data_IF_191172414637
#
_entry.id   IF_191172414637
#
_cell.length_a   1.000
_cell.length_b   1.000
_cell.length_c   1.000
_cell.angle_alpha   90.00
_cell.angle_beta   90.00
_cell.angle_gamma   90.00
#
_symmetry.space_group_name_H-M   'P 1'
#
loop_
_entity.id
_entity.type
_entity.pdbx_description
1 polymer ?
#
# COMPACT_ATOMS: atom_id res chain seq x y z
N UNK A 1 8.02 2.37 15.94
CA UNK A 1 8.71 1.63 14.95
C UNK A 1 9.61 2.27 13.87
N UNK A 2 10.76 2.59 14.19
CA UNK A 2 11.38 3.55 12.79
C UNK A 2 11.63 2.82 11.66
N UNK A 3 11.68 1.39 11.76
CA UNK A 3 12.66 0.83 10.35
C UNK A 3 11.37 0.72 9.02
N UNK A 4 10.38 1.58 9.02
CA UNK A 4 9.32 1.88 7.90
C UNK A 4 10.25 3.04 7.37
N UNK A 5 10.93 3.41 7.58
CA UNK A 5 11.90 4.96 6.79
C UNK A 5 13.04 4.07 6.39
N UNK A 6 13.61 2.96 6.58
CA UNK A 6 14.92 2.99 5.92
C UNK A 6 14.51 2.75 4.38
N UNK A 7 15.71 3.14 3.48
CA UNK A 7 15.42 2.88 2.20
C UNK A 7 15.39 1.90 1.50
N UNK A 8 15.09 1.39 0.41
CA UNK A 8 14.79 -0.07 0.04
C UNK A 8 15.11 0.12 -1.54
N UNK A 9 15.54 -0.66 -1.96
CA UNK A 9 15.62 -0.66 -3.84
C UNK A 9 14.49 -1.18 -4.41
N UNK A 10 13.33 -1.13 -3.70
CA UNK A 10 12.01 -1.46 -4.08
C UNK A 10 10.94 -0.41 -4.16
N UNK A 11 11.72 0.68 -3.46
CA UNK A 11 10.85 2.03 -3.04
C UNK A 11 10.00 2.99 -4.78
N UNK A 12 10.49 2.91 -5.25
CA UNK A 12 10.21 3.69 -6.39
C UNK A 12 9.43 2.68 -7.20
N UNK A 13 9.56 1.10 -7.36
CA UNK A 13 8.82 0.38 -7.79
C UNK A 13 7.29 0.45 -7.29
N UNK A 14 7.27 0.37 -6.01
CA UNK A 14 6.01 0.16 -4.74
C UNK A 14 5.37 1.37 -5.29
N UNK A 15 5.76 2.87 -5.59
CA UNK A 15 5.10 4.08 -5.80
C UNK A 15 4.40 4.14 -7.03
N UNK A 16 5.62 3.36 -8.14
CA UNK A 16 4.77 3.36 -9.66
C UNK A 16 3.67 2.49 -9.87
N UNK A 17 3.59 0.87 -8.77
CA UNK A 17 2.62 0.05 -8.67
C UNK A 17 1.25 0.76 -8.04
N UNK A 18 1.51 1.59 -6.67
CA UNK A 18 -0.05 2.26 -6.43
C UNK A 18 0.14 3.27 -6.86
N UNK A 19 0.80 3.85 -8.10
CA UNK A 19 0.95 5.17 -8.25
C UNK A 19 0.53 6.44 -7.03
N UNK A 20 1.16 6.27 -6.34
CA UNK A 20 1.59 7.64 -4.91
C UNK A 20 3.00 7.50 -4.28
N UNK A 21 3.60 8.49 -3.63
CA UNK A 21 4.65 8.40 -2.73
C UNK A 21 4.54 7.71 -1.37
N UNK A 22 5.68 6.62 -0.90
CA UNK A 22 5.79 6.15 -0.16
C UNK A 22 5.03 6.44 1.18
N UNK A 23 5.35 7.35 1.68
CA UNK A 23 4.88 8.00 2.92
C UNK A 23 2.94 8.06 2.51
N UNK A 24 2.69 8.06 1.41
CA UNK A 24 0.90 8.42 1.09
C UNK A 24 0.31 6.70 1.47
N UNK A 25 1.68 5.93 1.17
CA UNK A 25 1.48 4.39 1.14
C UNK A 25 1.64 3.86 2.45
N UNK A 26 2.34 4.69 3.61
CA UNK A 26 2.27 4.16 5.04
C UNK A 26 0.83 4.86 5.93
N UNK A 27 0.75 5.77 5.11
CA UNK A 27 -0.97 6.50 5.69
C UNK A 27 -2.32 5.17 5.34
N UNK A 28 -2.24 5.44 4.06
CA UNK A 28 -3.24 4.05 3.88
C UNK A 28 -2.90 3.06 4.35
N UNK A 29 -2.17 2.37 4.73
CA UNK A 29 -1.89 1.15 5.18
C UNK A 29 -2.55 1.10 7.15
N UNK A 30 -2.22 2.32 7.27
CA UNK A 30 -3.03 2.09 8.98
C UNK A 30 -4.49 2.63 9.16
N UNK A 31 -4.83 3.13 8.05
CA UNK A 31 -6.31 3.34 7.82
C UNK A 31 -7.34 2.55 8.00
N UNK A 32 -8.68 2.43 8.23
CA UNK A 32 -9.66 1.47 8.38
C UNK A 32 -10.05 0.72 6.94
N UNK A 33 -9.95 -0.47 7.03
CA UNK A 33 -10.39 -0.38 5.11
C UNK A 33 -9.07 -0.82 4.34
N UNK A 34 -7.95 -0.50 4.97
CA UNK A 34 -6.82 -0.64 4.17
C UNK A 34 -6.85 -2.01 3.41
N UNK A 35 -6.13 -2.06 2.35
CA UNK A 35 -5.99 -3.14 1.05
C UNK A 35 -4.81 -3.81 1.94
N UNK A 36 -4.99 -5.35 1.81
CA UNK A 36 -4.36 -6.43 2.42
C UNK A 36 -2.91 -6.90 1.99
N UNK A 37 -3.19 -6.53 0.23
CA UNK A 37 -1.96 -6.43 -0.41
C UNK A 37 -1.30 -5.32 -0.01
N UNK A 38 -1.46 -4.01 -0.05
CA UNK A 38 -0.61 -2.41 0.20
C UNK A 38 0.36 -3.28 1.82
N UNK A 39 -0.77 -3.80 2.58
CA UNK A 39 -0.12 -3.85 4.01
C UNK A 39 0.92 -4.71 4.17
N UNK A 40 0.55 -6.20 3.44
CA UNK A 40 1.38 -7.46 2.94
C UNK A 40 2.89 -6.98 2.15
N UNK A 41 2.80 -5.66 1.14
CA UNK A 41 4.08 -4.73 0.90
C UNK A 41 4.97 -4.32 1.58
N UNK A 42 4.13 -3.32 2.48
CA UNK A 42 4.84 -2.66 3.05
C UNK A 42 5.60 -3.36 4.12
N UNK A 43 5.05 -4.18 4.30
CA UNK A 43 5.82 -5.28 5.36
C UNK A 43 6.91 -5.83 4.69
N UNK A 44 6.59 -6.61 3.51
CA UNK A 44 7.92 -7.51 2.87
C UNK A 44 9.15 -6.37 2.30
N UNK A 45 8.51 -4.88 2.32
CA UNK A 45 9.49 -3.91 1.91
C UNK A 45 10.59 -3.72 3.30
N UNK A 46 9.26 -3.65 4.38
CA UNK A 46 10.39 -3.28 5.74
C UNK A 46 11.54 -4.38 5.62
N UNK A 47 11.36 -5.78 5.36
CA UNK A 47 12.31 -6.77 6.07
C UNK A 47 13.33 -6.76 4.51
N UNK A 48 12.81 -6.57 3.72
CA UNK A 48 13.92 -6.23 2.52
C UNK A 48 14.83 -4.94 2.39
N UNK A 49 14.08 -4.49 3.40
CA UNK A 49 15.56 -2.76 3.52
C UNK A 49 16.12 -3.21 5.13
N UNK A 50 16.01 -4.13 5.91
CA UNK A 50 16.86 -4.52 6.82
C UNK A 50 17.33 -5.58 6.39
N UNK A 51 17.40 -6.61 5.47
CA UNK A 51 18.44 -7.59 4.55
C UNK A 51 19.73 -6.37 4.12
N UNK A 52 18.63 -5.51 3.37
CA UNK A 52 19.77 -4.71 2.45
C UNK A 52 20.64 -3.87 3.17
N UNK A 53 20.46 -3.54 4.73
CA UNK A 53 20.98 -2.79 5.51
C UNK A 53 21.85 -3.88 6.05
N UNK A 54 21.68 -5.22 6.38
CA UNK A 54 22.51 -6.03 6.76
C UNK A 54 23.65 -6.72 5.89
N UNK A 55 23.30 -6.63 4.57
CA UNK A 55 24.49 -6.82 3.34
C UNK A 55 25.52 -5.62 3.22
N UNK A 56 24.89 -4.54 3.38
CA UNK A 56 25.43 -2.96 3.54
C UNK A 56 26.22 -2.97 4.42
N UNK A 57 26.33 -3.53 6.03
CA UNK A 57 26.87 -3.06 7.09
C UNK A 57 28.35 -4.53 7.41
N UNK A 58 27.48 -5.93 6.94
CA UNK A 58 29.00 -6.51 7.02
C UNK A 58 29.85 -6.82 6.07
N UNK A 59 29.36 -6.19 4.99
CA UNK A 59 30.20 -5.91 3.55
C UNK A 59 31.04 -4.56 4.38
N UNK A 60 30.69 -3.60 5.08
CA UNK A 60 31.73 -2.54 5.73
C UNK A 60 32.64 -2.93 6.53
N UNK A 61 31.96 -3.60 7.33
CA UNK A 61 32.51 -4.62 8.51
C UNK A 61 33.80 -5.31 8.10
N UNK A 62 33.93 -6.12 6.96
CA UNK A 62 34.72 -7.12 6.05
C UNK A 62 35.95 -6.17 5.46
N UNK A 63 35.31 -4.91 4.89
CA UNK A 63 36.14 -4.08 4.36
C UNK A 63 37.38 -3.25 5.24
N UNK A 64 36.39 -3.14 6.48
CA UNK A 64 37.44 -2.37 7.38
C UNK A 64 38.42 -3.39 7.80
N UNK A 65 37.92 -4.70 8.20
CA UNK A 65 38.71 -5.51 8.87
C UNK A 65 40.01 -6.00 8.04
N UNK A 66 39.65 -5.77 6.70
CA UNK A 66 40.54 -6.12 5.46
C UNK A 66 41.53 -4.85 5.04
N UNK A 67 41.10 -3.85 5.35
CA UNK A 67 42.20 -2.83 5.05
C UNK A 67 43.49 -2.54 5.07
N UNK A 68 44.26 -1.99 4.12
CA UNK A 68 45.64 -2.06 3.73
C UNK A 68 46.62 -1.75 5.41
N UNK A 69 45.78 -0.79 6.17
CA UNK A 69 46.22 -0.37 7.31
C UNK A 69 45.86 -0.85 8.69
N UNK A 70 44.85 -1.84 8.52
CA UNK A 70 44.42 -3.17 9.84
C UNK A 70 45.68 -3.34 10.37
N UNK A 71 45.46 -3.82 11.47
CA UNK A 71 46.80 -4.21 12.53
C UNK A 71 46.77 -6.13 12.27
N UNK A 72 47.51 -6.69 11.79
CA UNK A 72 47.11 -7.98 11.29
C UNK A 72 46.86 -8.91 12.41
N UNK A 73 47.35 -8.74 13.99
CA UNK A 73 47.09 -9.60 14.55
C UNK A 73 46.10 -9.05 15.57
N UNK A 74 45.38 -8.10 15.28
CA UNK A 74 43.48 -7.87 15.38
C UNK A 74 42.50 -8.93 14.05
N UNK A 75 43.18 -9.48 12.88
CA UNK A 75 42.23 -10.51 12.17
C UNK A 75 41.97 -11.53 12.48
N UNK A 76 40.96 -11.69 12.54
CA UNK A 76 39.84 -12.76 12.85
C UNK A 76 39.35 -13.94 11.70
N UNK A 77 39.97 -15.37 11.94
CA UNK A 77 39.20 -16.26 11.38
C UNK A 77 38.08 -16.41 10.90
N UNK A 78 37.81 -16.86 12.43
CA UNK A 78 35.91 -16.98 13.08
C UNK A 78 35.38 -15.55 12.50
N UNK A 79 35.82 -14.39 13.01
CA UNK A 79 35.03 -13.38 12.89
C UNK A 79 34.92 -13.27 11.22
N UNK A 80 35.65 -13.27 10.20
CA UNK A 80 35.69 -13.45 9.03
C UNK A 80 34.94 -14.27 8.59
N UNK A 81 34.78 -15.72 8.94
CA UNK A 81 33.82 -16.62 8.75
C UNK A 81 32.30 -16.57 9.26
N UNK A 82 32.22 -16.15 10.22
CA UNK A 82 31.14 -15.57 10.72
C UNK A 82 30.06 -14.89 10.03
N UNK A 83 31.23 -13.16 9.37
CA UNK A 83 30.83 -12.56 8.23
C UNK A 83 30.37 -12.97 7.49
N UNK A 84 30.93 -14.03 6.36
CA UNK A 84 30.74 -14.16 5.72
C UNK A 84 29.21 -15.46 5.48
N UNK A 85 29.03 -15.97 6.65
CA UNK A 85 27.51 -16.70 7.28
C UNK A 85 26.35 -15.62 6.90
N UNK A 86 26.87 -15.01 7.50
CA UNK A 86 25.76 -13.18 7.92
C UNK A 86 25.77 -12.81 6.66
N UNK A 87 26.55 -12.11 5.81
CA UNK A 87 26.39 -12.14 4.35
C UNK A 87 25.46 -12.85 3.31
N UNK A 88 25.89 -14.23 3.53
CA UNK A 88 25.12 -15.04 2.63
C UNK A 88 23.63 -15.09 3.16
N UNK A 89 23.35 -15.33 4.39
CA UNK A 89 22.02 -15.15 4.91
C UNK A 89 21.25 -13.64 4.49
N UNK A 90 22.37 -13.00 4.95
CA UNK A 90 21.51 -11.32 4.60
C UNK A 90 20.94 -11.30 2.54
N UNK A 91 22.11 -11.79 1.96
CA UNK A 91 21.66 -11.79 0.59
C UNK A 91 20.92 -12.65 0.33
N UNK A 92 20.41 -14.23 0.81
CA UNK A 92 19.17 -15.01 0.49
C UNK A 92 18.00 -14.65 0.72
N UNK A 93 18.04 -13.55 2.37
CA UNK A 93 16.72 -13.18 2.46
C UNK A 93 16.44 -12.04 1.46
N UNK A 94 17.62 -11.14 1.12
CA UNK A 94 17.48 -10.22 0.16
C UNK A 94 16.58 -10.77 -1.11
N UNK A 95 17.08 -11.58 -1.93
CA UNK A 95 16.12 -11.50 -2.48
C UNK A 95 14.92 -13.20 -2.97
N UNK A 96 14.94 -13.37 -1.29
CA UNK A 96 13.60 -14.24 -0.89
C UNK A 96 12.42 -12.89 -0.93
N UNK A 97 12.70 -11.98 -0.22
CA UNK A 97 11.94 -10.26 -0.21
C UNK A 97 11.17 -9.90 -0.98
N UNK A 98 12.56 -9.81 -1.79
CA UNK A 98 12.45 -9.22 -3.94
C UNK A 98 11.35 -10.47 -4.49
N UNK A 99 11.75 -11.64 -3.88
CA UNK A 99 10.41 -12.45 -5.06
C UNK A 99 9.40 -12.49 -4.55
N UNK A 100 9.47 -12.58 -3.02
CA UNK A 100 7.93 -12.47 -2.26
C UNK A 100 6.98 -10.99 -3.22
N UNK A 101 7.77 -10.04 -3.19
CA UNK A 101 7.09 -8.78 -3.34
C UNK A 101 6.80 -9.02 -5.05
N UNK A 102 7.61 -9.49 -5.53
CA UNK A 102 7.32 -9.37 -7.16
C UNK A 102 6.03 -10.60 -7.31
N UNK A 103 6.09 -11.71 -6.74
CA UNK A 103 4.43 -12.60 -6.57
C UNK A 103 3.65 -12.05 -5.98
N UNK A 104 3.58 -10.68 -5.01
CA UNK A 104 2.52 -10.39 -4.64
C UNK A 104 2.19 -9.66 -5.56
N UNK A 105 2.58 -8.88 -6.01
CA UNK A 105 2.07 -7.64 -6.92
C UNK A 105 1.68 -7.98 -8.45
N UNK A 106 2.28 -9.32 -8.88
CA UNK A 106 1.56 -9.47 -9.96
C UNK A 106 0.43 -10.55 -9.86
N UNK A 107 0.34 -11.03 -8.54
CA UNK A 107 -1.13 -11.53 -8.33
C UNK A 107 -2.31 -10.39 -8.21
N UNK A 108 -1.64 -9.14 -8.13
CA UNK A 108 -2.68 -8.20 -7.86
C UNK A 108 -3.56 -7.66 -9.19
N UNK A 109 -4.83 -7.62 -9.23
CA UNK A 109 -5.57 -7.26 -10.48
C UNK A 109 -4.77 -5.86 -11.14
N UNK A 110 -4.59 -5.59 -12.40
CA UNK A 110 -4.59 -4.43 -12.99
C UNK A 110 -5.30 -3.41 -12.64
N UNK A 111 -4.46 -2.56 -12.01
CA UNK A 111 -5.08 -1.06 -11.60
C UNK A 111 -6.57 -0.83 -12.74
N UNK A 112 -7.86 -0.57 -12.24
CA UNK A 112 -8.89 -0.30 -13.56
C UNK A 112 -8.63 0.90 -13.79
N UNK A 113 -7.49 0.79 -14.72
CA UNK A 113 -8.31 2.37 -15.61
C UNK A 113 -9.94 2.57 -15.43
N UNK A 114 -9.87 3.66 -14.37
CA UNK A 114 -11.23 4.17 -14.10
C UNK A 114 -11.66 4.45 -15.32
N UNK A 115 -12.40 4.42 -15.85
CA UNK A 115 -13.30 5.25 -17.52
C UNK A 115 -13.28 6.50 -17.12
N UNK A 116 -12.51 7.35 -17.54
CA UNK A 116 -12.85 9.10 -17.51
C UNK A 116 -15.04 8.80 -17.77
N UNK A 117 -15.52 9.35 -16.47
CA UNK A 117 -17.03 9.32 -16.71
C UNK A 117 -17.24 9.76 -17.66
N UNK A 118 -18.12 9.25 -18.94
CA UNK A 118 -18.58 10.26 -19.78
C UNK A 118 -19.71 11.16 -19.28
N UNK A 119 -19.30 12.90 -19.69
CA UNK A 119 -20.14 13.71 -19.09
C UNK A 119 -21.65 13.37 -19.26
N UNK A 120 -22.57 13.08 -18.01
CA UNK A 120 -23.55 13.13 -17.97
C UNK A 120 -24.40 13.77 -19.03
N UNK A 121 -24.85 13.39 -19.95
CA UNK A 121 -26.10 14.45 -20.60
C UNK A 121 -27.14 15.05 -19.52
N UNK A 122 -27.04 16.06 -19.24
CA UNK A 122 -28.24 16.72 -18.49
C UNK A 122 -29.30 16.79 -19.44
N UNK A 123 -29.97 15.88 -18.98
CA UNK A 123 -31.64 16.11 -19.49
C UNK A 123 -31.98 17.39 -18.43
N UNK A 124 -32.43 18.42 -19.46
CA UNK A 124 -33.55 19.38 -19.02
C UNK A 124 -35.08 18.46 -19.19
N UNK A 125 -35.20 18.70 -17.34
CA UNK A 125 -36.72 18.15 -16.61
C UNK A 125 -37.41 19.27 -16.90
N UNK A 126 -38.22 18.90 -18.21
CA UNK A 126 -39.23 19.72 -18.12
C UNK A 126 -40.09 19.88 -17.38
N UNK A 127 -40.41 20.51 -15.98
CA UNK A 127 -41.12 20.97 -15.03
C UNK A 127 -42.78 20.64 -15.29
N UNK A 128 -43.62 19.24 -15.33
CA UNK A 128 -45.02 19.76 -15.46
C UNK A 128 -45.78 20.27 -13.95
N UNK A 129 -46.39 21.61 -14.55
CA UNK A 129 -46.91 21.74 -13.19
C UNK A 129 -48.47 21.42 -13.46
N UNK A 130 -48.91 20.52 -12.48
CA UNK A 130 -50.46 20.02 -12.64
C UNK A 130 -50.88 20.68 -11.11
N UNK A 131 -51.11 21.72 -11.14
CA UNK A 131 -52.43 22.20 -10.11
C UNK A 131 -53.09 21.16 -10.45
N UNK A 132 -53.95 20.91 -9.05
CA UNK A 132 -55.31 20.29 -8.63
C UNK A 132 -56.52 21.14 -8.29
N UNK A 133 -57.46 19.97 -9.06
CA UNK A 133 -58.41 21.19 -9.10
C UNK A 133 -59.21 21.24 -7.96
N UNK A 134 -60.03 22.25 -7.78
CA UNK A 134 -60.51 22.64 -6.40
C UNK A 134 -61.86 21.58 -6.81
N UNK A 135 -62.72 21.20 -5.07
CA UNK A 135 -63.86 20.90 -4.53
C UNK A 135 -64.95 21.51 -5.00
N UNK A 136 -65.80 21.36 -5.36
CA UNK A 136 -67.07 22.31 -5.38
C UNK A 136 -68.18 21.92 -5.01
N UNK A 137 -68.61 22.61 -4.04
CA UNK A 137 -69.44 21.93 -3.03
C UNK A 137 -70.59 22.47 -3.44
N UNK A 138 -71.63 21.47 -3.16
CA UNK A 138 -73.03 21.21 -2.81
C UNK A 138 -73.56 20.01 -2.42
N UNK A 139 -74.13 19.48 -1.23
CA UNK A 139 -75.19 20.07 -0.63
C UNK A 139 -75.96 19.05 -0.21
N UNK A 140 -76.97 18.94 1.29
CA UNK A 140 -77.61 18.41 1.19
C UNK A 140 -77.96 17.17 1.31
N UNK A 141 -78.32 16.18 2.77
CA UNK A 141 -78.91 14.41 2.74
C UNK A 141 -78.50 14.41 4.17
N UNK A 142 -78.59 14.79 5.20
CA UNK A 142 -78.63 14.04 6.94
C UNK A 142 -79.95 13.53 6.48
N UNK A 143 -80.14 12.45 6.89
CA UNK A 143 -81.45 11.87 7.73
C UNK A 143 -80.82 10.87 8.63
N UNK A 144 -80.63 10.44 9.83
CA UNK A 144 -80.31 9.56 10.75
C UNK A 144 -81.68 9.07 11.16
N UNK A 145 -80.89 7.39 11.26
CA UNK A 145 -81.44 6.08 11.52
C UNK A 145 -81.42 6.79 13.43
N UNK A 146 -82.62 6.30 14.01
CA UNK A 146 -82.54 5.89 15.47
C UNK A 146 -84.52 5.93 15.59
N UNK A 147 -84.67 4.61 16.22
CA UNK A 147 -85.87 4.33 17.03
C UNK A 147 -86.95 3.18 15.94
#
# INVERSE_FOLDING_TARGET
MSDGRRPSSQDARLEGVFGVPLDDLHERAVRPGASPALVRALELRVFLALAEAQVVRVRDRVHAAMAPDAELDSLSSDALRFDAEWLEAALAARRGYRTALDKLLAAMPPPAVRPLAAPAAVRPTVASSNLPPAPAGAGGGVAVRRG
#
